data_IF_718066137334
#
_entry.id   IF_718066137334
#
_cell.length_a   1.000
_cell.length_b   1.000
_cell.length_c   1.000
_cell.angle_alpha   90.00
_cell.angle_beta   90.00
_cell.angle_gamma   90.00
#
_symmetry.space_group_name_H-M   'P 1'
#
loop_
_entity.id
_entity.type
_entity.pdbx_description
1 polymer ?
#
# COMPACT_ATOMS: atom_id res chain seq x y z
N UNK A 1 16.15 -21.54 -43.34
CA UNK A 1 16.38 -20.95 -42.49
C UNK A 1 16.42 -21.75 -41.30
N UNK A 2 17.22 -21.15 -39.99
CA UNK A 2 17.96 -22.27 -39.57
C UNK A 2 16.89 -23.22 -38.45
N UNK A 3 16.12 -21.83 -38.33
CA UNK A 3 15.10 -22.25 -36.70
C UNK A 3 13.81 -22.59 -37.15
N UNK A 4 13.64 -22.61 -38.52
CA UNK A 4 12.32 -22.89 -39.03
C UNK A 4 12.50 -24.45 -39.39
N UNK A 5 13.79 -24.57 -39.99
CA UNK A 5 14.32 -26.33 -40.51
C UNK A 5 13.62 -26.85 -39.53
N UNK A 6 14.93 -26.51 -38.50
CA UNK A 6 14.81 -27.60 -37.30
C UNK A 6 13.67 -27.69 -36.90
N UNK A 7 12.77 -26.68 -36.61
CA UNK A 7 11.24 -27.02 -36.22
C UNK A 7 10.39 -27.65 -36.52
N UNK A 8 10.40 -27.09 -37.92
CA UNK A 8 9.81 -28.42 -38.94
C UNK A 8 9.83 -30.33 -38.90
N UNK A 9 11.53 -30.10 -39.09
CA UNK A 9 12.19 -31.47 -38.98
C UNK A 9 12.08 -32.68 -37.47
N UNK A 10 12.16 -31.84 -36.40
CA UNK A 10 11.31 -32.44 -35.33
C UNK A 10 10.11 -31.43 -34.79
N UNK A 11 9.14 -31.84 -35.11
CA UNK A 11 7.88 -31.34 -34.62
C UNK A 11 7.30 -32.07 -33.67
N UNK A 12 7.20 -33.35 -33.29
CA UNK A 12 7.31 -33.48 -31.97
C UNK A 12 8.18 -32.43 -30.39
N UNK A 13 9.51 -32.07 -30.92
CA UNK A 13 10.36 -31.27 -29.72
C UNK A 13 9.70 -30.12 -29.75
N UNK A 14 9.48 -29.41 -30.84
CA UNK A 14 8.69 -27.98 -31.10
C UNK A 14 7.08 -27.84 -29.90
N UNK A 15 6.27 -29.44 -30.44
CA UNK A 15 5.47 -29.45 -29.86
C UNK A 15 5.09 -29.50 -27.77
N UNK A 16 6.37 -30.49 -27.58
CA UNK A 16 6.74 -30.90 -26.38
C UNK A 16 7.19 -28.98 -25.14
N UNK A 17 7.63 -28.18 -25.87
CA UNK A 17 8.37 -27.04 -25.72
C UNK A 17 7.58 -26.05 -25.43
N UNK A 18 6.38 -26.29 -26.93
CA UNK A 18 5.19 -25.47 -26.80
C UNK A 18 4.19 -25.63 -25.52
N UNK A 19 3.88 -26.79 -25.07
CA UNK A 19 3.25 -27.46 -24.16
C UNK A 19 3.79 -27.45 -22.63
N UNK A 20 5.25 -27.10 -22.62
CA UNK A 20 5.86 -27.06 -21.72
C UNK A 20 5.90 -25.43 -21.29
N UNK A 21 6.14 -24.84 -22.05
CA UNK A 21 5.46 -23.09 -21.54
C UNK A 21 3.79 -23.22 -21.67
N UNK A 22 2.94 -24.02 -21.82
CA UNK A 22 1.78 -23.54 -21.62
C UNK A 22 1.61 -23.80 -20.23
N UNK A 23 1.54 -25.63 -19.72
CA UNK A 23 1.98 -25.89 -18.44
C UNK A 23 2.30 -24.86 -17.25
N UNK A 24 3.76 -24.24 -17.59
CA UNK A 24 4.36 -23.53 -16.94
C UNK A 24 3.66 -22.20 -16.64
N UNK A 25 2.55 -21.10 -17.66
CA UNK A 25 1.82 -20.33 -17.77
C UNK A 25 0.83 -20.40 -16.96
N UNK A 26 -0.06 -21.66 -17.01
CA UNK A 26 -1.27 -22.37 -16.62
C UNK A 26 -0.78 -22.16 -15.07
N UNK A 27 0.44 -22.76 -14.28
CA UNK A 27 0.76 -22.55 -13.04
C UNK A 27 1.01 -21.44 -12.63
N UNK A 28 1.97 -20.51 -13.44
CA UNK A 28 1.86 -19.25 -13.23
C UNK A 28 0.91 -18.30 -12.99
N UNK A 29 -0.19 -18.87 -13.71
CA UNK A 29 -1.78 -18.19 -13.42
C UNK A 29 -1.77 -17.88 -11.60
N UNK A 30 -2.12 -19.53 -12.08
CA UNK A 30 -3.03 -19.70 -10.80
C UNK A 30 -2.08 -19.56 -9.22
N UNK A 31 -0.72 -19.79 -9.33
CA UNK A 31 0.41 -19.28 -8.22
C UNK A 31 0.23 -18.27 -7.79
N UNK A 32 -0.44 -17.05 -8.90
CA UNK A 32 -0.76 -15.73 -8.82
C UNK A 32 -1.25 -15.09 -7.61
N UNK A 33 -1.29 -14.75 -6.11
CA UNK A 33 -1.81 -14.85 -5.38
C UNK A 33 -2.44 -13.06 -5.72
N UNK A 34 -3.47 -13.35 -5.56
CA UNK A 34 -4.36 -11.76 -5.91
C UNK A 34 -4.57 -10.94 -4.31
N UNK A 35 -3.69 -10.44 -3.69
CA UNK A 35 -3.75 -10.01 -2.79
C UNK A 35 -4.70 -9.09 -2.79
N UNK A 36 -5.70 -9.36 -1.83
CA UNK A 36 -7.09 -8.41 -1.70
C UNK A 36 -6.92 -7.23 -1.58
N UNK A 37 -6.00 -7.66 0.19
CA UNK A 37 -5.46 -5.72 0.38
C UNK A 37 -3.79 -5.92 0.17
N UNK A 38 -3.71 -5.35 -1.69
CA UNK A 38 -2.60 -4.24 -1.46
C UNK A 38 -1.89 -3.80 -0.80
N UNK A 39 -0.49 -3.97 -0.13
CA UNK A 39 -0.17 -3.31 1.24
C UNK A 39 -0.30 -2.03 1.16
N UNK A 40 -1.06 -0.89 1.01
CA UNK A 40 -1.50 0.40 0.69
C UNK A 40 -0.90 0.91 2.01
N UNK A 41 0.48 1.45 2.39
CA UNK A 41 0.66 2.20 3.31
C UNK A 41 -0.01 3.68 3.17
N UNK A 42 -1.54 3.34 3.69
CA UNK A 42 -1.95 4.67 3.85
C UNK A 42 -0.70 5.29 5.15
N UNK A 43 -0.46 6.56 4.55
CA UNK A 43 0.19 7.27 5.79
C UNK A 43 -0.15 8.31 6.66
N UNK A 44 -1.09 7.59 7.53
CA UNK A 44 -1.65 8.07 8.29
C UNK A 44 -1.19 8.20 9.68
N UNK A 45 -0.97 9.44 10.41
CA UNK A 45 -0.74 9.62 11.43
C UNK A 45 -1.52 10.09 12.63
N UNK A 46 -2.31 9.17 13.66
CA UNK A 46 -3.52 9.42 14.58
C UNK A 46 -2.69 10.03 15.70
N UNK A 47 -2.75 11.30 16.33
CA UNK A 47 -2.34 11.66 17.50
C UNK A 47 -3.55 12.23 18.14
N UNK A 48 -4.28 11.16 19.35
CA UNK A 48 -5.40 11.26 20.23
C UNK A 48 -4.86 11.94 21.75
N UNK A 49 -4.97 12.75 22.53
CA UNK A 49 -4.87 13.32 23.66
C UNK A 49 -6.04 13.73 24.26
N UNK A 50 -6.44 13.18 25.46
CA UNK A 50 -7.45 12.78 26.19
C UNK A 50 -7.42 13.77 27.32
N UNK A 51 -7.91 14.65 27.36
CA UNK A 51 -7.80 15.85 28.72
C UNK A 51 -9.35 16.19 29.17
N UNK A 52 -9.53 15.79 30.14
CA UNK A 52 -11.13 15.85 30.85
C UNK A 52 -11.21 16.89 31.64
N UNK A 53 -12.61 17.79 31.56
CA UNK A 53 -12.75 18.41 32.20
C UNK A 53 -12.31 19.81 31.84
N UNK A 54 -11.79 19.97 30.86
CA UNK A 54 -11.02 21.85 30.72
C UNK A 54 -12.21 22.10 29.44
N UNK A 55 -12.06 23.29 29.23
CA UNK A 55 -12.80 23.44 27.97
C UNK A 55 -11.78 23.51 26.61
N UNK A 56 -12.41 23.53 25.55
CA UNK A 56 -12.29 23.25 24.70
C UNK A 56 -11.25 23.94 24.02
N UNK A 57 -11.27 25.46 24.31
CA UNK A 57 -10.53 26.75 23.81
C UNK A 57 -8.73 26.58 24.52
N UNK A 58 -9.11 26.10 26.40
CA UNK A 58 -7.96 26.07 26.89
C UNK A 58 -7.08 24.85 26.20
N UNK A 59 -7.58 23.53 25.49
CA UNK A 59 -7.51 21.87 24.80
C UNK A 59 -6.56 22.42 23.74
N UNK A 60 -7.58 23.43 23.01
CA UNK A 60 -6.59 24.09 21.78
C UNK A 60 -5.19 24.46 21.86
N UNK A 61 -5.26 25.83 23.08
CA UNK A 61 -3.69 26.46 22.88
C UNK A 61 -3.24 25.64 23.80
N UNK A 62 -3.25 25.06 24.73
CA UNK A 62 -2.28 24.19 25.53
C UNK A 62 -1.82 22.97 25.30
N UNK A 63 -2.73 22.19 24.13
CA UNK A 63 -2.64 20.69 23.75
C UNK A 63 -2.07 20.60 21.92
N UNK A 64 -2.92 21.10 21.40
CA UNK A 64 -3.20 20.94 19.69
C UNK A 64 -2.25 22.51 19.45
N UNK A 65 -1.63 23.53 19.53
CA UNK A 65 -1.01 24.01 19.05
C UNK A 65 0.29 23.67 19.18
N UNK A 66 0.92 23.76 20.40
CA UNK A 66 2.58 22.86 20.68
C UNK A 66 2.04 21.26 19.58
N UNK A 67 1.50 20.57 19.84
CA UNK A 67 1.48 19.32 18.45
C UNK A 67 1.40 20.18 17.38
N UNK A 68 0.79 20.79 16.79
CA UNK A 68 0.82 21.48 15.33
C UNK A 68 2.47 21.65 15.08
N UNK A 69 2.83 23.16 15.69
CA UNK A 69 4.16 23.10 15.64
C UNK A 69 5.04 22.60 15.42
N UNK A 70 5.67 21.42 16.32
CA UNK A 70 6.07 20.06 16.49
C UNK A 70 6.05 19.71 15.50
N UNK A 71 4.55 19.03 14.76
CA UNK A 71 4.87 18.09 13.47
C UNK A 71 4.82 19.24 12.01
N UNK A 72 4.60 20.30 12.27
CA UNK A 72 4.90 21.30 11.19
C UNK A 72 5.74 21.01 10.41
N UNK A 73 7.10 21.03 11.36
CA UNK A 73 8.52 21.08 10.35
C UNK A 73 9.08 19.85 10.06
N UNK A 74 8.58 19.00 9.71
CA UNK A 74 8.41 17.46 9.53
C UNK A 74 8.29 17.49 7.94
N UNK A 75 8.73 17.92 6.99
CA UNK A 75 9.00 17.59 5.73
C UNK A 75 8.26 16.22 5.38
N UNK A 76 7.09 16.06 5.14
CA UNK A 76 6.47 14.84 4.21
C UNK A 76 4.72 15.03 4.41
N UNK A 77 4.52 16.02 5.40
CA UNK A 77 3.00 15.89 6.02
C UNK A 77 2.22 16.84 5.08
N UNK A 78 1.34 16.03 3.94
CA UNK A 78 0.58 16.73 2.81
C UNK A 78 -0.95 17.26 3.43
N UNK A 79 -1.02 16.76 4.95
CA UNK A 79 -2.67 17.48 4.89
C UNK A 79 -2.51 17.09 6.80
N UNK A 80 -2.55 18.10 7.24
CA UNK A 80 -2.79 18.22 8.68
C UNK A 80 -4.40 18.70 9.53
N UNK A 81 -4.98 17.58 9.75
CA UNK A 81 -6.64 18.02 9.97
C UNK A 81 -6.67 18.00 11.88
N UNK A 82 -6.70 18.41 12.54
CA UNK A 82 -7.09 18.91 13.76
C UNK A 82 -8.58 18.71 14.45
N UNK A 83 -9.11 18.16 15.14
CA UNK A 83 -10.48 18.24 15.61
C UNK A 83 -10.62 18.45 17.14
N UNK A 84 -11.36 19.31 17.71
CA UNK A 84 -10.93 19.25 19.07
C UNK A 84 -12.83 19.25 19.73
N UNK A 85 -12.84 18.18 20.49
CA UNK A 85 -14.38 18.08 21.01
C UNK A 85 -14.25 18.18 22.08
N UNK A 86 -15.12 18.74 22.95
CA UNK A 86 -15.55 18.31 24.58
C UNK A 86 -15.86 16.69 24.78
N UNK A 87 -15.07 16.18 25.49
CA UNK A 87 -14.93 14.94 26.06
C UNK A 87 -14.70 13.68 25.83
N UNK A 88 -14.42 14.44 23.80
CA UNK A 88 -13.48 13.17 23.52
C UNK A 88 -12.41 14.18 22.46
N UNK A 89 -11.10 13.76 22.70
CA UNK A 89 -10.08 13.81 21.77
C UNK A 89 -8.70 12.94 21.81
#
# INVERSE_FOLDING_TARGET
MILSDLSVKQPVFATMMMVALVVLGIFSYKELSIDLFPDVDFPVVTVQTVYPGVAPETVETEVTKPIEEAINPIQGVKHITSTTTEGVS
#
